data_IF_797980549134
#
_entry.id   IF_797980549134
#
_cell.length_a   1.000
_cell.length_b   1.000
_cell.length_c   1.000
_cell.angle_alpha   90.00
_cell.angle_beta   90.00
_cell.angle_gamma   90.00
#
_symmetry.space_group_name_H-M   'P 1'
#
loop_
_entity.id
_entity.type
_entity.pdbx_description
1 polymer ?
#
# COMPACT_ATOMS: atom_id res chain seq x y z
N UNK A 1 -7.43 -7.25 14.36
CA UNK A 1 -6.98 -7.21 12.88
C UNK A 1 -6.16 -6.31 12.32
N UNK A 2 -5.40 -6.01 12.02
CA UNK A 2 -4.49 -4.86 11.46
C UNK A 2 -4.25 -4.25 9.93
N UNK A 3 -4.31 -2.77 9.60
CA UNK A 3 -4.66 -2.46 9.02
C UNK A 3 -3.44 -1.37 8.81
N UNK A 4 -2.93 -1.45 7.64
CA UNK A 4 -1.91 -0.57 7.57
C UNK A 4 -2.89 0.55 6.10
N UNK A 5 -2.79 1.97 6.65
CA UNK A 5 -3.18 2.53 5.30
C UNK A 5 -2.11 3.40 5.13
N UNK A 6 -1.97 4.06 3.63
CA UNK A 6 -1.10 5.10 3.22
C UNK A 6 -2.04 5.80 2.22
N UNK A 7 -1.72 6.87 3.20
CA UNK A 7 -2.66 8.03 2.21
C UNK A 7 -1.79 9.19 1.33
N UNK A 8 -2.10 9.10 0.17
CA UNK A 8 -1.07 10.11 -0.89
C UNK A 8 -1.75 10.61 -1.62
N UNK A 9 -1.76 11.85 -2.33
CA UNK A 9 -1.91 12.77 -3.29
C UNK A 9 -1.76 12.22 -4.76
N UNK A 10 -0.98 11.04 -5.06
CA UNK A 10 -0.80 10.46 -6.15
C UNK A 10 0.33 9.47 -5.57
N UNK A 11 -0.01 8.46 -6.37
CA UNK A 11 0.67 7.28 -6.55
C UNK A 11 1.10 6.74 -7.82
N UNK A 12 2.71 5.99 -7.75
CA UNK A 12 3.21 6.14 -9.12
C UNK A 12 3.70 4.26 -8.87
N UNK A 13 4.14 3.87 -9.22
CA UNK A 13 4.73 2.21 -9.39
C UNK A 13 5.30 2.37 -8.47
N UNK A 14 6.70 3.42 -8.51
CA UNK A 14 7.88 3.18 -7.22
C UNK A 14 7.25 3.08 -5.87
N UNK A 15 5.65 3.46 -5.34
CA UNK A 15 5.32 3.76 -4.10
C UNK A 15 4.69 2.70 -3.96
N UNK A 16 4.72 1.69 -4.57
CA UNK A 16 4.18 0.34 -4.30
C UNK A 16 5.46 -0.83 -3.03
N UNK A 17 6.30 -0.89 -4.01
CA UNK A 17 7.24 -1.51 -2.94
C UNK A 17 7.85 -0.90 -1.58
N UNK A 18 7.97 0.65 -1.90
CA UNK A 18 8.28 1.49 -1.04
C UNK A 18 7.25 1.44 0.25
N UNK A 19 5.49 1.31 0.13
CA UNK A 19 4.81 0.82 1.12
C UNK A 19 4.72 -0.50 1.78
N UNK A 20 5.13 -1.62 1.06
CA UNK A 20 5.73 -2.60 1.08
C UNK A 20 6.72 -3.01 1.92
N UNK A 21 7.44 -2.50 1.78
CA UNK A 21 8.90 -2.26 2.63
C UNK A 21 8.44 -1.46 4.13
N UNK A 22 7.60 -1.04 4.23
CA UNK A 22 6.97 -0.02 5.11
C UNK A 22 6.15 -0.87 6.61
N UNK A 23 5.41 -1.84 5.15
CA UNK A 23 4.49 -3.19 6.15
C UNK A 23 5.87 -3.97 7.17
N UNK A 24 6.89 -4.51 6.15
CA UNK A 24 7.73 -5.80 6.48
C UNK A 24 8.58 -4.95 7.59
N UNK A 25 8.62 -3.59 7.49
CA UNK A 25 9.52 -2.88 8.43
C UNK A 25 8.66 -3.04 10.12
N UNK A 26 7.32 -2.79 9.79
CA UNK A 26 6.31 -2.71 10.70
C UNK A 26 5.94 -4.24 11.63
N UNK A 27 5.79 -4.93 10.65
CA UNK A 27 5.99 -6.61 11.26
C UNK A 27 7.11 -7.27 11.95
N UNK A 28 8.35 -6.53 11.34
CA UNK A 28 10.04 -6.61 12.06
C UNK A 28 9.77 -5.91 13.48
N UNK A 29 9.44 -4.60 13.58
CA UNK A 29 9.74 -3.99 14.73
C UNK A 29 8.44 -4.63 15.97
N UNK A 30 7.30 -4.50 15.81
CA UNK A 30 6.19 -4.85 16.49
C UNK A 30 5.63 -6.12 16.44
N UNK A 31 6.34 -7.33 15.87
CA UNK A 31 6.00 -8.42 15.81
C UNK A 31 4.29 -8.96 15.11
N UNK A 32 3.93 -7.64 14.82
CA UNK A 32 2.61 -7.42 14.22
C UNK A 32 2.22 -7.92 12.62
N UNK A 33 2.07 -8.52 11.85
CA UNK A 33 1.84 -8.68 10.93
C UNK A 33 0.69 -8.07 10.41
N UNK A 34 0.25 -7.28 9.16
CA UNK A 34 -1.22 -6.39 8.98
C UNK A 34 -1.72 -7.45 7.89
N UNK A 35 -3.01 -7.62 8.31
CA UNK A 35 -4.17 -8.11 7.71
C UNK A 35 -4.55 -7.66 6.06
N UNK A 36 -4.18 -6.59 6.28
CA UNK A 36 -4.34 -5.91 4.84
C UNK A 36 -3.07 -4.63 4.77
N UNK A 37 -3.26 -4.66 3.43
CA UNK A 37 -2.30 -3.03 2.73
C UNK A 37 -3.16 -2.07 1.87
N UNK A 38 -3.58 -0.91 2.52
CA UNK A 38 -4.25 -0.39 1.44
C UNK A 38 -3.25 1.21 1.86
N UNK A 39 -3.84 1.38 -0.10
CA UNK A 39 -3.57 2.97 -0.19
C UNK A 39 -4.63 3.63 -0.52
N UNK A 40 -4.88 4.99 -0.36
CA UNK A 40 -5.82 5.90 -0.29
C UNK A 40 -5.65 6.90 -1.56
N UNK A 41 -6.15 7.27 -2.04
CA UNK A 41 -5.47 8.80 -3.16
C UNK A 41 -6.65 8.64 -3.97
N UNK A 42 -6.03 10.22 -4.38
CA UNK A 42 -7.04 10.33 -5.62
C UNK A 42 -6.78 10.03 -6.98
N UNK A 43 -5.40 9.56 -6.85
CA UNK A 43 -5.08 9.27 -8.47
C UNK A 43 -4.19 8.23 -8.02
N UNK A 44 -3.79 7.66 -9.11
CA UNK A 44 -2.61 6.33 -9.15
C UNK A 44 -2.62 5.97 -10.29
N UNK A 45 -1.06 6.16 -10.77
CA UNK A 45 -0.78 5.61 -12.02
C UNK A 45 -1.21 4.19 -12.94
N UNK A 46 -1.51 3.67 -13.81
CA UNK A 46 -1.77 1.97 -14.75
C UNK A 46 -0.77 1.45 -13.71
N UNK A 47 0.33 1.62 -13.94
CA UNK A 47 1.56 0.82 -13.23
C UNK A 47 1.50 0.57 -11.79
N UNK A 48 1.12 1.21 -11.00
CA UNK A 48 0.84 1.23 -10.00
C UNK A 48 -0.14 0.10 -9.27
N UNK A 49 -1.47 0.52 -9.94
CA UNK A 49 -2.57 -0.08 -9.89
C UNK A 49 -2.63 -2.34 -9.95
N UNK A 50 -1.26 -1.81 -11.52
CA UNK A 50 -0.88 -3.38 -11.83
C UNK A 50 -0.05 -3.99 -10.81
N UNK A 51 0.98 -3.04 -10.29
CA UNK A 51 1.67 -3.58 -9.40
C UNK A 51 1.21 -3.66 -7.76
N UNK A 52 0.44 -3.00 -7.57
CA UNK A 52 -0.81 -3.01 -6.39
C UNK A 52 -1.16 -4.59 -6.06
N UNK A 53 -2.08 -5.08 -7.21
CA UNK A 53 -2.65 -6.19 -7.58
C UNK A 53 -1.57 -7.39 -7.20
N UNK A 54 -0.31 -7.34 -7.95
CA UNK A 54 0.79 -8.27 -7.81
C UNK A 54 1.15 -8.41 -6.51
N UNK A 55 1.15 -7.19 -5.73
CA UNK A 55 1.23 -7.17 -4.02
C UNK A 55 0.75 -7.90 -3.01
N UNK A 56 -0.40 -7.91 -3.40
CA UNK A 56 -1.95 -7.68 -2.53
C UNK A 56 -2.53 -6.53 -1.78
N UNK A 57 -1.98 -5.43 -2.53
CA UNK A 57 -2.06 -3.84 -1.82
C UNK A 57 -3.33 -3.78 -2.22
N UNK A 58 -4.36 -2.79 -1.82
CA UNK A 58 -6.01 -2.64 -2.38
C UNK A 58 -5.35 -1.10 -2.22
N UNK A 59 -5.99 -0.47 -3.68
CA UNK A 59 -6.33 0.71 -3.74
C UNK A 59 -7.22 1.58 -3.96
N UNK A 60 -7.43 2.95 -3.06
CA UNK A 60 -9.13 2.94 -3.45
C UNK A 60 -8.73 4.67 -4.06
N UNK A 61 -9.47 4.66 -5.69
CA UNK A 61 -9.14 6.14 -5.99
C UNK A 61 -9.90 6.71 -5.97
N UNK A 62 -11.14 6.68 -5.38
CA UNK A 62 -12.44 7.47 -4.89
C UNK A 62 -12.79 7.49 -4.14
N UNK A 63 -13.17 8.47 -2.85
CA UNK A 63 -13.70 8.79 -1.80
C UNK A 63 -15.47 9.49 -2.24
#
# INVERSE_FOLDING_TARGET
KTILIEISSHVKASDIPIFRRKAEFYEKVTGVRADRLVIVTPYADDKALDMAKKFGIEIYTKV
#
